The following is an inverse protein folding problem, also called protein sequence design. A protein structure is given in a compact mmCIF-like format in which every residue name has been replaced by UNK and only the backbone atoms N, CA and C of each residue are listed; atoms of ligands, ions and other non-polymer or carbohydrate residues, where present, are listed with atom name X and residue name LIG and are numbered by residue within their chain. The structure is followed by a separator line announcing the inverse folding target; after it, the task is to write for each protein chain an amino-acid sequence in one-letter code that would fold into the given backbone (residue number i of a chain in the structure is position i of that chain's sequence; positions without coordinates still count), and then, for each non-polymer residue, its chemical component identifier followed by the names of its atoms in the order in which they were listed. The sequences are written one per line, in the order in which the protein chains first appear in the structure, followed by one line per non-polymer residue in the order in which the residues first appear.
data_IF_253319079869
#
_entry.id   IF_253319079869
#
_cell.length_a   1.000
_cell.length_b   1.000
_cell.length_c   1.000
_cell.angle_alpha   90.00
_cell.angle_beta   90.00
_cell.angle_gamma   90.00
#
_symmetry.space_group_name_H-M   'P 1'
#
loop_
_entity.id
_entity.type
_entity.pdbx_description
1 polymer ?
#
# COMPACT_ATOMS: atom_id res chain seq x y z
N UNK A 1 -7.05 30.68 -6.11
CA UNK A 1 -5.86 31.21 -5.22
C UNK A 1 -5.18 29.53 -5.35
N UNK A 2 -3.77 29.78 -5.12
CA UNK A 2 -2.98 29.00 -5.35
C UNK A 2 -2.93 27.98 -4.19
N UNK A 3 -2.98 26.84 -4.20
CA UNK A 3 -2.59 26.33 -2.75
C UNK A 3 -1.13 26.34 -2.51
N UNK A 4 -1.15 27.00 -1.19
CA UNK A 4 0.43 27.00 -0.61
C UNK A 4 1.01 25.37 -0.91
N UNK A 5 2.68 25.65 -1.16
CA UNK A 5 3.01 24.97 -1.15
C UNK A 5 3.33 24.34 -0.21
N UNK A 6 3.15 23.50 0.57
CA UNK A 6 2.91 23.41 2.00
C UNK A 6 4.72 23.12 2.50
N UNK A 7 5.48 22.27 1.23
CA UNK A 7 6.96 21.68 1.58
C UNK A 7 7.85 22.67 1.29
N UNK A 8 7.46 23.90 -0.01
CA UNK A 8 8.43 24.59 -0.13
C UNK A 8 8.75 25.53 0.90
N UNK A 9 8.32 26.14 1.70
CA UNK A 9 7.97 26.67 2.70
C UNK A 9 8.67 26.62 4.23
N UNK A 10 8.76 25.07 4.79
CA UNK A 10 8.76 24.56 5.35
C UNK A 10 10.59 23.44 5.46
N UNK A 11 11.33 23.57 6.68
CA UNK A 11 12.01 22.48 6.52
C UNK A 11 11.41 21.19 6.80
N UNK A 12 11.50 20.03 6.33
CA UNK A 12 11.19 18.75 6.58
C UNK A 12 10.81 18.75 8.45
N UNK A 13 9.73 17.82 8.51
CA UNK A 13 9.72 18.31 10.16
C UNK A 13 10.10 16.67 10.54
N UNK A 14 11.25 16.35 11.01
CA UNK A 14 12.01 16.00 12.42
C UNK A 14 11.01 14.67 12.47
N UNK A 15 9.97 14.89 12.84
CA UNK A 15 8.76 13.75 13.57
C UNK A 15 8.51 13.45 12.25
N UNK A 16 8.03 13.85 10.94
CA UNK A 16 7.66 13.27 9.53
C UNK A 16 8.76 11.79 9.26
N UNK A 17 9.76 12.70 9.02
CA UNK A 17 11.19 11.62 8.67
C UNK A 17 10.69 10.09 9.85
N UNK A 18 11.15 10.72 11.07
CA UNK A 18 11.42 9.49 12.49
C UNK A 18 9.92 8.47 12.14
N UNK A 19 9.02 8.96 11.90
CA UNK A 19 7.17 8.52 11.50
C UNK A 19 7.55 7.36 10.84
N UNK A 20 8.11 7.63 9.10
CA UNK A 20 8.85 7.22 8.06
C UNK A 20 10.01 5.69 8.00
N UNK A 21 10.44 6.43 8.81
CA UNK A 21 11.28 5.08 9.11
C UNK A 21 10.98 4.39 10.44
N UNK A 22 10.40 5.03 11.32
CA UNK A 22 9.70 3.77 12.10
C UNK A 22 8.87 2.74 11.11
N UNK A 23 8.05 3.62 10.22
CA UNK A 23 6.76 2.48 9.46
C UNK A 23 7.82 1.76 8.56
N UNK A 24 8.81 2.15 7.94
CA UNK A 24 9.83 1.52 7.18
C UNK A 24 10.43 0.22 7.49
N UNK A 25 10.50 0.29 8.84
CA UNK A 25 11.61 -0.71 9.69
C UNK A 25 10.21 -1.43 10.34
N UNK A 26 8.82 -1.03 10.45
CA UNK A 26 7.62 -1.93 10.75
C UNK A 26 7.12 -3.13 9.26
N UNK A 27 7.65 -2.41 8.29
CA UNK A 27 7.11 -3.19 6.90
C UNK A 27 8.21 -3.21 6.16
N UNK A 28 9.62 -3.83 6.20
CA UNK A 28 10.44 -4.19 5.62
C UNK A 28 10.33 -6.05 6.27
N UNK A 29 10.08 -6.31 5.06
CA UNK A 29 9.52 -7.89 4.99
C UNK A 29 10.83 -8.33 4.46
N UNK A 30 12.16 -7.56 3.98
CA UNK A 30 12.99 -8.40 4.08
C UNK A 30 14.16 -8.26 5.00
N UNK A 31 15.57 -9.18 5.36
CA UNK A 31 16.65 -9.33 6.34
C UNK A 31 17.29 -7.53 5.94
N UNK A 32 16.75 -6.45 7.24
CA UNK A 32 17.83 -5.69 7.33
C UNK A 32 19.34 -5.67 7.42
N UNK A 33 19.69 -6.83 7.14
CA UNK A 33 20.60 -7.02 7.09
C UNK A 33 21.62 -7.16 5.71
N UNK A 34 21.00 -6.69 4.68
CA UNK A 34 21.73 -6.65 3.02
C UNK A 34 22.71 -6.00 3.52
N UNK A 35 23.56 -6.08 2.89
CA UNK A 35 25.04 -5.26 2.85
C UNK A 35 24.72 -3.92 2.37
N UNK A 36 24.00 -4.05 1.19
CA UNK A 36 23.48 -2.81 -0.16
C UNK A 36 22.60 -2.41 0.34
N UNK A 37 22.28 -0.73 0.40
CA UNK A 37 21.25 -0.18 0.42
C UNK A 37 21.40 1.42 -0.29
N UNK A 38 20.27 1.40 -0.26
CA UNK A 38 20.18 2.58 -1.72
C UNK A 38 19.46 3.44 -1.16
N UNK A 39 20.07 5.15 -1.25
CA UNK A 39 19.79 6.79 -0.53
C UNK A 39 18.38 6.56 -1.17
N UNK A 40 17.47 6.88 -0.27
CA UNK A 40 16.04 7.88 -0.67
C UNK A 40 16.06 9.40 -1.01
N UNK A 41 16.17 10.07 -2.17
CA UNK A 41 16.73 11.30 -1.87
C UNK A 41 15.44 11.85 -2.47
N UNK A 42 14.98 13.41 -2.11
CA UNK A 42 13.66 13.95 -2.15
C UNK A 42 14.20 14.98 -3.33
N UNK A 43 13.32 14.60 -4.53
CA UNK A 43 13.45 15.50 -5.98
C UNK A 43 13.12 17.03 -5.66
N UNK A 44 12.57 17.49 -4.46
CA UNK A 44 12.08 18.58 -4.13
C UNK A 44 13.33 19.71 -3.16
N UNK A 45 14.10 18.67 -2.72
CA UNK A 45 15.24 19.37 -1.33
C UNK A 45 16.18 18.25 -1.89
N UNK A 46 17.59 18.69 -1.88
CA UNK A 46 18.72 18.20 -2.16
C UNK A 46 19.52 17.04 -0.86
N UNK A 47 18.13 16.16 -0.05
CA UNK A 47 18.60 15.85 1.20
C UNK A 47 17.94 14.70 1.12
N UNK A 48 18.70 13.45 1.74
CA UNK A 48 18.32 11.90 1.76
C UNK A 48 17.00 11.93 3.10
N UNK A 49 15.62 11.16 2.48
CA UNK A 49 14.85 10.58 3.39
C UNK A 49 15.29 9.90 3.75
N UNK A 50 16.09 8.78 3.61
CA UNK A 50 16.39 7.68 4.13
C UNK A 50 16.95 6.84 3.09
N UNK A 51 17.13 5.42 3.58
CA UNK A 51 17.56 4.36 2.78
C UNK A 51 16.54 3.30 2.80
N UNK A 52 17.08 2.28 1.68
CA UNK A 52 15.98 1.47 1.25
C UNK A 52 17.02 -0.05 1.18
N UNK A 53 16.98 -1.04 1.48
CA UNK A 53 18.21 -2.07 1.55
C UNK A 53 17.20 -2.64 0.27
N UNK A 54 18.51 -3.05 -0.87
CA UNK A 54 18.37 -4.13 -2.02
C UNK A 54 18.19 -5.63 -1.65
N UNK A 55 16.62 -5.74 -2.17
CA UNK A 55 16.55 -7.45 -2.09
C UNK A 55 16.95 -8.03 -3.13
N UNK A 56 17.19 -9.68 -2.43
CA UNK A 56 18.32 -10.59 -3.12
C UNK A 56 16.92 -11.74 -4.35
N UNK A 57 17.32 -12.14 -4.78
CA UNK A 57 16.55 -13.28 -5.33
C UNK A 57 15.91 -14.46 -4.14
N UNK A 58 17.06 -14.54 -3.02
CA UNK A 58 16.66 -15.30 -1.86
C UNK A 58 15.48 -15.11 -1.12
N UNK A 59 15.48 -13.38 -1.12
CA UNK A 59 14.54 -12.35 -0.28
C UNK A 59 13.18 -12.80 -1.03
N UNK A 60 12.90 -12.65 -2.74
CA UNK A 60 12.16 -12.57 -3.29
C UNK A 60 11.79 -14.44 -3.30
N UNK A 61 12.19 -15.00 -2.82
CA UNK A 61 11.52 -16.47 -2.72
C UNK A 61 11.41 -16.81 -1.58
N UNK A 62 11.83 -16.06 -0.46
CA UNK A 62 11.29 -16.27 0.95
C UNK A 62 9.85 -15.63 0.87
N UNK A 63 9.75 -14.26 0.60
CA UNK A 63 8.64 -13.94 0.40
C UNK A 63 7.07 -14.22 -0.36
N UNK A 64 7.96 -14.57 -1.39
CA UNK A 64 7.30 -15.56 -2.23
C UNK A 64 6.12 -17.23 -1.46
N UNK A 65 7.24 -17.96 -0.76
CA UNK A 65 6.74 -18.63 -0.27
C UNK A 65 5.61 -18.51 1.00
N UNK A 66 6.30 -17.23 1.81
CA UNK A 66 5.06 -16.78 2.79
C UNK A 66 3.89 -16.28 2.22
N UNK A 67 3.87 -15.00 1.00
CA UNK A 67 2.57 -15.51 0.34
C UNK A 67 1.87 -16.58 0.36
N UNK A 68 2.44 -17.53 -0.36
CA UNK A 68 1.83 -18.66 -0.89
C UNK A 68 0.56 -19.24 0.45
N UNK A 69 1.87 -19.53 1.37
CA UNK A 69 1.63 -20.27 2.99
C UNK A 69 0.20 -19.49 3.39
N UNK A 70 0.36 -18.48 3.78
CA UNK A 70 -0.40 -17.11 3.95
C UNK A 70 -2.09 -17.36 2.97
N UNK A 71 -1.68 -17.28 1.67
CA UNK A 71 -3.32 -17.32 0.75
C UNK A 71 -3.91 -18.94 1.30
N UNK A 72 -3.27 -19.97 1.89
CA UNK A 72 -4.10 -20.84 2.23
C UNK A 72 -5.43 -20.57 3.32
N UNK A 73 -4.58 -19.81 4.46
CA UNK A 73 -6.00 -19.15 5.42
C UNK A 73 -6.44 -17.83 5.04
N UNK A 74 -6.50 -17.28 4.25
CA UNK A 74 -7.12 -16.31 3.68
C UNK A 74 -8.01 -16.49 2.10
N UNK A 75 -7.62 -17.91 1.76
CA UNK A 75 -8.58 -18.34 0.94
C UNK A 75 -9.77 -19.19 1.47
N UNK A 76 -9.99 -19.44 2.80
CA UNK A 76 -10.37 -19.94 3.53
C UNK A 76 -11.58 -19.10 4.20
N UNK A 77 -11.30 -17.79 4.59
CA UNK A 77 -12.15 -17.10 4.86
C UNK A 77 -13.11 -16.52 4.04
N UNK A 78 -14.25 -16.13 4.66
CA UNK A 78 -15.67 -16.13 3.92
C UNK A 78 -15.42 -14.49 3.01
N UNK A 79 -16.18 -14.53 2.30
CA UNK A 79 -15.77 -13.19 1.69
C UNK A 79 -16.23 -11.73 2.30
N UNK A 80 -17.39 -12.46 2.99
CA UNK A 80 -17.58 -11.07 3.93
C UNK A 80 -16.47 -10.19 4.63
N UNK A 81 -15.83 -11.94 5.51
CA UNK A 81 -14.55 -11.20 5.80
C UNK A 81 -13.30 -10.49 5.62
N UNK A 82 -13.05 -11.04 4.35
CA UNK A 82 -12.29 -10.43 3.03
C UNK A 82 -12.47 -8.81 3.28
N UNK A 83 -13.47 -8.33 3.10
CA UNK A 83 -14.49 -7.45 2.78
C UNK A 83 -14.20 -6.37 4.22
N UNK A 84 -14.60 -7.05 5.41
CA UNK A 84 -14.04 -6.21 6.70
C UNK A 84 -12.43 -5.72 6.43
N UNK A 85 -11.39 -7.05 6.22
CA UNK A 85 -10.28 -6.35 5.87
C UNK A 85 -10.14 -4.81 5.23
N UNK A 86 -10.35 -4.92 3.62
CA UNK A 86 -10.48 -4.13 2.76
C UNK A 86 -11.12 -2.89 3.22
N UNK A 87 -12.44 -2.85 4.03
CA UNK A 87 -12.97 -1.57 4.90
C UNK A 87 -11.99 -0.98 5.22
N UNK A 88 -11.72 -1.75 6.53
CA UNK A 88 -10.82 -1.07 7.45
C UNK A 88 -9.56 -0.53 7.23
N UNK A 89 -8.80 -1.09 6.09
CA UNK A 89 -7.76 -0.56 5.28
C UNK A 89 -8.20 1.08 4.28
N UNK A 90 -9.20 1.18 3.46
CA UNK A 90 -9.57 2.04 3.21
C UNK A 90 -10.23 3.30 4.39
N UNK A 91 -10.72 3.23 5.86
CA UNK A 91 -10.91 3.84 6.38
C UNK A 91 -9.38 4.24 7.04
N UNK A 92 -8.75 3.36 7.05
CA UNK A 92 -6.75 4.08 7.24
C UNK A 92 -6.45 4.69 6.67
N UNK A 93 -6.69 4.78 5.07
CA UNK A 93 -6.24 5.14 4.24
C UNK A 93 -6.74 6.90 4.53
N UNK A 94 -8.16 6.80 4.23
CA UNK A 94 -8.31 7.85 4.64
C UNK A 94 -8.51 8.76 5.95
N UNK A 95 -7.84 7.93 7.01
CA UNK A 95 -7.63 8.76 7.83
C UNK A 95 -6.45 9.81 8.28
N UNK A 96 -5.34 9.10 6.98
CA UNK A 96 -4.06 9.26 7.14
C UNK A 96 -3.79 10.19 5.91
N UNK A 97 -4.66 10.33 4.97
CA UNK A 97 -4.60 10.66 4.01
C UNK A 97 -3.69 12.05 3.63
N UNK A 98 -3.15 12.71 4.86
CA UNK A 98 -2.74 14.37 4.65
C UNK A 98 -1.29 13.58 4.66
N UNK A 99 -1.09 12.66 5.60
CA UNK A 99 0.51 11.73 5.98
C UNK A 99 0.93 11.23 4.68
N UNK A 100 -0.27 10.22 4.09
CA UNK A 100 0.47 10.11 2.77
C UNK A 100 0.31 10.87 1.67
N UNK A 101 0.04 12.08 1.29
CA UNK A 101 0.02 12.81 0.60
C UNK A 101 1.34 13.84 0.59
N UNK A 102 1.73 13.82 1.71
CA UNK A 102 2.79 13.89 2.18
C UNK A 102 4.04 13.25 2.00
N UNK A 103 3.94 12.39 2.18
CA UNK A 103 5.09 10.79 1.81
C UNK A 103 5.79 10.91 0.10
N UNK A 104 3.86 11.02 -0.78
CA UNK A 104 4.23 10.92 -1.63
C UNK A 104 5.12 12.15 -2.80
N UNK A 105 4.56 13.91 -1.86
CA UNK A 105 5.22 14.68 -2.13
C UNK A 105 7.07 14.88 -2.24
N UNK A 106 7.12 14.17 -0.79
CA UNK A 106 8.28 14.21 -0.82
C UNK A 106 9.38 13.37 -1.71
N UNK A 107 8.63 11.52 -1.70
CA UNK A 107 9.55 11.17 -2.42
C UNK A 107 9.49 11.45 -3.90
N UNK A 108 8.30 12.11 -4.52
CA UNK A 108 8.10 11.63 -6.07
C UNK A 108 8.45 13.37 -6.78
N UNK A 109 8.48 14.58 -5.77
CA UNK A 109 8.33 15.98 -6.11
C UNK A 109 6.92 16.33 -6.54
N UNK A 110 5.94 15.30 -6.65
CA UNK A 110 4.48 15.58 -7.34
C UNK A 110 3.75 16.75 -6.57
N UNK A 111 3.36 17.51 -7.10
CA UNK A 111 2.56 18.65 -6.63
C UNK A 111 1.04 17.96 -5.57
N UNK A 112 0.76 18.86 -4.98
CA UNK A 112 -0.43 18.41 -3.60
C UNK A 112 -1.24 17.61 -4.39
N UNK A 113 -1.86 18.27 -5.54
CA UNK A 113 -2.97 17.70 -6.08
C UNK A 113 -3.04 16.62 -6.95
N UNK A 114 -1.84 16.07 -7.48
CA UNK A 114 -1.43 14.73 -7.64
C UNK A 114 -1.29 14.22 -6.72
N UNK A 115 -0.67 14.06 -5.69
CA UNK A 115 -0.58 13.37 -4.59
C UNK A 115 -2.12 12.97 -3.96
N UNK A 116 -2.76 13.66 -4.07
CA UNK A 116 -4.01 13.48 -3.28
C UNK A 116 -5.00 12.25 -4.76
N UNK A 117 -4.79 12.41 -5.72
CA UNK A 117 -5.18 12.08 -6.46
C UNK A 117 -5.15 10.63 -6.51
N UNK A 118 -3.66 9.86 -6.35
CA UNK A 118 -3.21 8.77 -5.87
C UNK A 118 -3.72 8.13 -4.35
N UNK A 119 -3.83 9.27 -3.22
CA UNK A 119 -4.28 8.61 -2.10
C UNK A 119 -5.91 8.19 -2.48
N UNK A 120 -6.54 9.19 -3.67
CA UNK A 120 -7.93 8.87 -3.67
C UNK A 120 -8.12 7.50 -4.48
N UNK A 121 -6.81 7.36 -5.35
CA UNK A 121 -7.06 5.75 -6.01
C UNK A 121 -7.17 4.95 -5.65
N UNK A 122 -6.32 4.93 -4.20
CA UNK A 122 -6.15 3.83 -2.99
C UNK A 122 -7.50 3.67 -2.61
N UNK A 123 -8.27 4.54 -2.22
CA UNK A 123 -9.81 4.65 -1.30
C UNK A 123 -10.66 4.08 -2.69
N UNK A 124 -10.96 5.00 -4.13
CA UNK A 124 -11.83 3.89 -4.46
C UNK A 124 -11.73 2.92 -5.01
N UNK A 125 -10.42 2.39 -5.08
CA UNK A 125 -10.27 1.04 -5.32
C UNK A 125 -10.28 0.15 -4.01
N UNK A 126 -9.92 0.27 -2.96
CA UNK A 126 -10.57 -0.64 -1.85
C UNK A 126 -11.83 -0.48 -1.97
N UNK A 127 -12.52 0.86 -1.67
CA UNK A 127 -14.00 0.61 -1.73
C UNK A 127 -14.85 -0.13 -3.13
N UNK A 128 -14.27 -0.09 -4.29
CA UNK A 128 -14.76 -0.63 -5.34
C UNK A 128 -15.09 -2.08 -5.02
N UNK A 129 -13.63 -2.74 -4.59
CA UNK A 129 -13.45 -3.90 -4.84
C UNK A 129 -13.70 -4.94 -3.66
N UNK A 130 -14.32 -3.70 -2.36
CA UNK A 130 -14.76 -4.44 -0.99
C UNK A 130 -16.52 -4.47 -1.58
N UNK A 131 -17.04 -3.49 -2.23
CA UNK A 131 -18.08 -3.69 -2.72
C UNK A 131 -18.80 -4.77 -3.67
N UNK A 132 -17.82 -5.06 -5.14
CA UNK A 132 -18.13 -6.06 -5.47
C UNK A 132 -17.61 -8.01 -5.94
N UNK A 133 -16.74 -7.02 -4.41
CA UNK A 133 -16.33 -9.51 -4.24
C UNK A 133 -17.18 -9.87 -3.94
N UNK A 134 -17.84 -9.26 -3.10
CA UNK A 134 -19.46 -10.54 -2.43
C UNK A 134 -20.19 -10.93 -3.72
N UNK A 135 -20.31 -10.17 -4.93
CA UNK A 135 -21.10 -9.94 -6.41
C UNK A 135 -20.25 -11.56 -7.00
N UNK A 136 -18.93 -11.55 -7.23
CA UNK A 136 -18.55 -12.12 -8.27
C UNK A 136 -17.67 -12.78 -7.36
N UNK A 137 -17.37 -13.11 -6.43
CA UNK A 137 -16.31 -14.42 -6.06
C UNK A 137 -17.53 -15.89 -5.27
N UNK A 138 -18.51 -15.45 -5.13
CA UNK A 138 -19.31 -16.76 -4.73
C UNK A 138 -19.53 -17.69 -5.88
N UNK A 139 -19.57 -18.79 -5.42
CA UNK A 139 -19.75 -19.87 -6.18
C UNK A 139 -20.95 -20.11 -7.05
N UNK A 140 -20.83 -19.73 -8.60
CA UNK A 140 -22.09 -19.70 -9.46
C UNK A 140 -21.90 -21.32 -9.73
N UNK A 141 -23.40 -21.46 -9.16
CA UNK A 141 -23.65 -23.02 -10.59
C UNK A 141 -24.20 -22.89 -12.05
N UNK A 142 -23.15 -23.39 -12.52
CA UNK A 142 -23.73 -23.35 -14.32
C UNK A 142 -24.93 -24.03 -14.46
N UNK A 143 -25.72 -23.89 -15.18
CA UNK A 143 -26.31 -25.01 -15.81
C UNK A 143 -26.01 -26.03 -16.52
N UNK A 144 -26.29 -27.50 -16.18
CA UNK A 144 -25.63 -28.59 -16.89
C UNK A 144 -25.63 -28.79 -18.35
N UNK A 145 -25.21 -29.05 -19.63
CA UNK A 145 -25.90 -29.68 -20.83
C UNK A 145 -26.98 -30.21 -20.63
N UNK A 146 -27.48 -31.25 -19.61
CA UNK A 146 -28.42 -31.99 -19.22
C UNK A 146 -29.09 -31.81 -17.67
N UNK A 147 -30.11 -31.52 -17.33
CA UNK A 147 -30.95 -31.37 -16.49
C UNK A 147 -30.66 -32.12 -15.01
N UNK A 148 -30.27 -33.64 -15.22
CA UNK A 148 -29.39 -34.18 -14.03
C UNK A 148 -28.04 -33.91 -14.02
N UNK A 149 -27.10 -33.10 -14.47
CA UNK A 149 -25.73 -32.90 -14.32
C UNK A 149 -25.37 -31.70 -14.17
N UNK A 150 -25.38 -31.06 -12.58
CA UNK A 150 -24.81 -30.15 -12.22
C UNK A 150 -23.25 -30.02 -11.53
#
# INVERSE_FOLDING_TARGET
MPLPHRLEERPLPQDLLSELQQLSTNFATGSLDSSEHHAVNSPLFDEELGWVGTGTDADVDEAFLRARKAQKGWAELDVKDRVKIFRRFHRLVGKHRELLADFIQLETGKDRTAAYDEVLDVLNNARYYANIAPKLLPTVKRPGAFPLIT
#
